data_IF_068083059453
#
_entry.id   IF_068083059453
#
_cell.length_a   1.000
_cell.length_b   1.000
_cell.length_c   1.000
_cell.angle_alpha   90.00
_cell.angle_beta   90.00
_cell.angle_gamma   90.00
#
_symmetry.space_group_name_H-M   'P 1'
#
loop_
_entity.id
_entity.type
_entity.pdbx_description
1 polymer ?
#
# COMPACT_ATOMS: atom_id res chain seq x y z
N UNK A 1 -14.32 -6.86 -12.45
CA UNK A 1 -13.99 -5.53 -13.04
C UNK A 1 -12.71 -4.80 -12.40
N UNK A 2 -12.40 -3.77 -12.63
CA UNK A 2 -11.51 -2.71 -12.19
C UNK A 2 -12.11 -1.87 -12.56
N UNK A 3 -12.18 -0.51 -10.66
CA UNK A 3 -12.54 0.14 -10.87
C UNK A 3 -11.49 1.43 -10.16
N UNK A 4 -11.17 2.08 -10.80
CA UNK A 4 -10.12 3.67 -10.99
C UNK A 4 -11.24 4.60 -10.12
N UNK A 5 -10.25 4.98 -8.87
CA UNK A 5 -11.30 6.27 -8.33
C UNK A 5 -9.85 7.52 -8.15
N UNK A 6 -10.45 8.47 -8.10
CA UNK A 6 -9.75 9.96 -7.99
C UNK A 6 -9.46 9.63 -6.70
N UNK A 7 -9.13 10.41 -6.14
CA UNK A 7 -8.39 10.92 -4.41
C UNK A 7 -7.84 12.38 -4.42
N UNK A 8 -8.43 13.18 -3.35
CA UNK A 8 -7.77 14.05 -2.82
C UNK A 8 -6.04 14.51 -2.54
N UNK A 9 -5.62 15.02 -3.60
CA UNK A 9 -3.62 15.30 -3.41
C UNK A 9 -3.44 15.77 -2.14
N UNK A 10 -3.38 15.57 -1.28
CA UNK A 10 -2.79 16.28 0.25
C UNK A 10 -2.02 17.44 0.33
N UNK A 11 -0.80 16.66 -0.60
CA UNK A 11 0.58 17.25 -0.39
C UNK A 11 0.76 18.30 -1.90
N UNK A 12 -0.21 18.89 -2.48
CA UNK A 12 -0.34 19.53 -3.92
C UNK A 12 -0.43 21.15 -3.01
N UNK A 13 1.16 21.57 -3.70
CA UNK A 13 1.38 22.85 -3.10
C UNK A 13 2.66 22.97 -2.20
N UNK A 14 2.61 21.56 -1.03
CA UNK A 14 3.42 21.94 -0.39
C UNK A 14 4.79 21.80 -0.73
N UNK A 15 5.88 22.93 -0.29
CA UNK A 15 6.84 22.92 -0.69
C UNK A 15 8.33 22.04 -0.08
N UNK A 16 7.74 21.54 1.25
CA UNK A 16 9.12 21.04 1.82
C UNK A 16 8.26 19.73 2.39
N UNK A 17 9.04 18.40 2.74
CA UNK A 17 8.71 17.65 3.52
C UNK A 17 9.78 17.01 4.55
N UNK A 18 9.92 17.43 5.00
CA UNK A 18 10.76 17.88 6.79
C UNK A 18 10.02 16.76 7.45
N UNK A 19 10.57 16.56 8.82
CA UNK A 19 10.68 15.80 9.99
C UNK A 19 9.49 17.23 10.28
N UNK A 20 9.12 18.70 10.32
CA UNK A 20 8.46 19.49 10.93
C UNK A 20 7.01 18.98 10.00
N UNK A 21 6.94 18.64 8.84
CA UNK A 21 5.63 18.18 8.03
C UNK A 21 4.97 16.78 8.01
N UNK A 22 5.41 16.05 9.31
CA UNK A 22 4.97 14.95 9.35
C UNK A 22 3.53 15.20 9.27
N UNK A 23 2.71 16.30 10.04
CA UNK A 23 1.50 16.66 10.00
C UNK A 23 0.57 16.84 8.67
N UNK A 24 1.32 16.69 7.87
CA UNK A 24 1.06 17.16 6.33
C UNK A 24 1.06 15.77 5.63
N UNK A 25 2.31 15.25 5.44
CA UNK A 25 1.89 13.88 5.13
C UNK A 25 0.63 12.88 5.60
N UNK A 26 0.46 12.71 7.21
CA UNK A 26 -0.39 12.10 7.89
C UNK A 26 -1.52 13.04 7.64
N UNK A 27 -2.00 14.22 7.11
CA UNK A 27 -3.01 14.61 6.80
C UNK A 27 -3.71 13.97 5.56
N UNK A 28 -2.57 14.31 4.57
CA UNK A 28 -2.62 13.54 3.22
C UNK A 28 -2.84 12.14 3.32
N UNK A 29 -2.80 11.50 4.04
CA UNK A 29 -2.66 9.66 3.88
C UNK A 29 -4.03 9.82 4.14
N UNK A 30 -4.42 10.16 5.49
CA UNK A 30 -5.80 10.27 5.74
C UNK A 30 -6.73 10.66 5.26
N UNK A 31 -6.52 11.73 4.06
CA UNK A 31 -7.59 12.37 3.50
C UNK A 31 -7.54 11.27 1.80
N UNK A 32 -6.43 10.70 1.78
CA UNK A 32 -6.62 9.84 0.70
C UNK A 32 -6.93 8.01 1.14
N UNK A 33 -7.31 8.09 2.42
CA UNK A 33 -7.92 6.95 3.17
C UNK A 33 -9.37 6.86 3.45
N UNK A 34 -9.73 8.00 3.17
CA UNK A 34 -11.18 8.83 3.48
C UNK A 34 -11.78 8.40 1.99
N UNK A 35 -11.28 8.89 1.25
CA UNK A 35 -11.48 8.57 -0.42
C UNK A 35 -11.61 7.46 -0.81
N UNK A 36 -10.80 6.45 -0.28
CA UNK A 36 -10.67 5.52 -0.25
C UNK A 36 -12.09 4.33 -0.08
N UNK A 37 -12.23 4.79 1.25
CA UNK A 37 -13.25 4.26 2.28
C UNK A 37 -14.30 4.37 1.99
N UNK A 38 -14.79 6.18 1.25
CA UNK A 38 -15.82 6.40 0.83
C UNK A 38 -16.53 5.31 -0.64
N UNK A 39 -15.18 5.65 -1.30
CA UNK A 39 -15.26 4.54 -2.60
C UNK A 39 -15.56 3.31 -2.37
N UNK A 40 -15.36 2.96 -1.38
CA UNK A 40 -15.41 1.27 -0.97
C UNK A 40 -16.80 1.59 -0.52
N UNK A 41 -17.11 1.93 0.30
CA UNK A 41 -18.63 2.28 0.91
C UNK A 41 -19.70 2.56 -0.18
N UNK A 42 -19.44 3.09 -0.84
CA UNK A 42 -20.38 3.23 -2.40
C UNK A 42 -20.80 2.09 -3.10
N UNK A 43 -19.31 1.31 -3.27
CA UNK A 43 -19.11 0.01 -3.71
C UNK A 43 -19.92 -0.86 -3.32
N UNK A 44 -19.94 -0.70 -2.30
CA UNK A 44 -20.97 -1.58 -1.03
C UNK A 44 -22.38 -1.71 -1.08
N UNK A 45 -22.73 -0.34 -1.56
CA UNK A 45 -23.69 0.11 -1.35
C UNK A 45 -24.82 0.36 -2.84
N UNK A 46 -23.87 0.13 -4.08
CA UNK A 46 -24.65 -0.64 -5.65
C UNK A 46 -23.92 -1.22 -5.58
N UNK A 47 -23.40 -2.81 -5.48
CA UNK A 47 -22.68 -3.45 -5.87
C UNK A 47 -23.84 -4.12 -7.28
N UNK A 48 -24.86 -4.62 -6.64
CA UNK A 48 -26.01 -5.14 -7.74
C UNK A 48 -25.79 -4.19 -9.30
N UNK A 49 -25.70 -2.81 -8.77
CA UNK A 49 -26.11 -1.65 -10.11
C UNK A 49 -24.46 -2.21 -10.83
N UNK A 50 -23.38 -1.99 -10.15
CA UNK A 50 -21.99 -1.84 -10.70
C UNK A 50 -21.62 -3.18 -11.24
N UNK A 51 -22.84 -4.68 -10.96
CA UNK A 51 -22.50 -6.02 -10.81
C UNK A 51 -21.01 -6.31 -10.60
N UNK A 52 -20.49 -6.12 -9.50
CA UNK A 52 -19.40 -6.55 -8.59
C UNK A 52 -19.86 -7.05 -7.36
N UNK A 53 -18.73 -8.03 -6.86
CA UNK A 53 -19.02 -8.47 -5.69
C UNK A 53 -18.31 -8.14 -4.62
N UNK A 54 -19.17 -7.50 -3.85
CA UNK A 54 -18.33 -6.56 -2.50
C UNK A 54 -17.55 -7.65 -1.47
N UNK A 55 -17.79 -8.56 -1.32
CA UNK A 55 -16.92 -9.60 -0.38
C UNK A 55 -15.48 -9.56 -1.15
N UNK A 56 -15.38 -9.79 -2.47
CA UNK A 56 -14.43 -10.19 -3.03
C UNK A 56 -13.53 -8.49 -3.10
N UNK A 57 -13.60 -7.60 -2.92
CA UNK A 57 -12.88 -6.36 -3.11
C UNK A 57 -11.44 -6.38 -2.68
N UNK A 58 -10.38 -6.33 -4.10
CA UNK A 58 -9.16 -6.07 -3.50
C UNK A 58 -8.78 -4.81 -3.79
N UNK A 59 -7.92 -4.04 -3.06
CA UNK A 59 -7.41 -3.00 -3.54
C UNK A 59 -6.06 -2.98 -4.11
N UNK A 60 -6.03 -1.72 -5.08
CA UNK A 60 -4.31 -1.96 -5.38
C UNK A 60 -3.91 -0.29 -5.73
N UNK A 61 -2.74 -0.07 -5.40
CA UNK A 61 -1.97 0.98 -5.31
C UNK A 61 -0.45 1.15 -6.07
N UNK A 62 -0.08 1.92 -6.35
CA UNK A 62 1.39 2.60 -6.94
C UNK A 62 1.69 3.85 -5.84
N UNK A 63 2.81 3.76 -5.65
CA UNK A 63 3.89 4.93 -4.69
C UNK A 63 2.38 5.50 -3.63
N UNK A 64 2.16 6.69 -3.91
CA UNK A 64 1.34 7.23 -2.73
C UNK A 64 0.22 6.45 -2.80
N UNK A 65 -0.65 5.90 -4.07
CA UNK A 65 -1.87 4.93 -4.00
C UNK A 65 -1.51 3.51 -2.79
N UNK A 66 -0.15 3.11 -3.23
CA UNK A 66 0.41 2.05 -2.65
C UNK A 66 0.13 2.42 -0.70
N UNK A 67 0.73 3.41 -0.61
CA UNK A 67 0.93 3.84 0.81
C UNK A 67 -1.27 4.35 1.56
N UNK A 68 -1.52 4.34 0.61
CA UNK A 68 -3.25 4.45 0.51
C UNK A 68 -3.60 3.64 1.28
N UNK A 69 -3.48 2.79 -0.05
CA UNK A 69 -4.38 1.19 0.25
C UNK A 69 -3.56 0.42 1.38
N UNK A 70 -2.42 0.36 1.79
CA UNK A 70 -1.53 -0.26 2.59
C UNK A 70 -1.86 0.19 3.79
N UNK A 71 -2.53 1.55 4.17
CA UNK A 71 -2.63 2.29 5.46
C UNK A 71 -4.34 2.36 5.47
N UNK A 72 -5.04 1.95 4.83
CA UNK A 72 -6.33 1.56 4.52
C UNK A 72 -6.53 0.36 5.19
N UNK A 73 -5.98 -0.99 4.87
CA UNK A 73 -6.10 -2.40 5.19
C UNK A 73 -5.17 -2.31 6.73
N UNK A 74 -4.26 -1.41 7.12
CA UNK A 74 -3.88 -1.51 8.61
C UNK A 74 -4.92 -0.64 9.43
N UNK A 75 -5.48 0.61 8.88
CA UNK A 75 -7.04 0.94 9.88
C UNK A 75 -7.71 -0.13 10.01
N UNK A 76 -8.41 -0.50 9.22
CA UNK A 76 -9.46 -1.44 8.56
C UNK A 76 -8.81 -2.99 9.77
N UNK A 77 -7.89 -3.58 9.50
CA UNK A 77 -7.40 -4.54 10.50
C UNK A 77 -7.27 -4.19 12.19
N UNK A 78 -7.07 -2.63 12.41
CA UNK A 78 -7.00 -1.89 13.76
C UNK A 78 -8.54 -1.69 13.94
N UNK A 79 -9.48 -1.60 13.52
CA UNK A 79 -10.40 -1.03 14.06
C UNK A 79 -10.63 0.43 14.39
N UNK A 80 -9.35 1.46 13.76
CA UNK A 80 -9.41 2.42 14.15
C UNK A 80 -11.01 3.58 13.60
N UNK A 81 -10.88 4.78 14.27
CA UNK A 81 -12.22 5.57 13.88
C UNK A 81 -11.82 5.85 12.34
N UNK A 82 -11.56 6.07 11.68
CA UNK A 82 -10.98 6.10 10.21
C UNK A 82 -11.84 4.98 9.19
N UNK A 83 -12.25 4.09 9.93
CA UNK A 83 -12.30 2.95 9.58
C UNK A 83 -14.13 2.77 9.57
N UNK A 84 -14.62 3.72 10.58
CA UNK A 84 -16.03 3.61 11.16
C UNK A 84 -17.03 3.74 10.22
N UNK A 85 -16.60 4.44 8.73
CA UNK A 85 -17.50 4.29 7.54
C UNK A 85 -17.90 3.07 7.59
N UNK A 86 -17.40 2.37 7.32
CA UNK A 86 -17.90 1.38 6.43
C UNK A 86 -18.12 0.07 7.47
N UNK A 87 -18.98 -1.24 7.19
CA UNK A 87 -19.21 -2.12 7.93
C UNK A 87 -18.48 -3.13 9.17
N UNK A 88 -19.13 -2.83 10.47
CA UNK A 88 -17.84 -3.45 11.14
C UNK A 88 -17.36 -5.02 10.91
N UNK A 89 -18.09 -5.87 9.84
CA UNK A 89 -17.03 -7.48 9.66
C UNK A 89 -17.02 -7.32 8.38
N UNK A 90 -17.18 -6.21 7.28
CA UNK A 90 -16.33 -5.37 6.47
C UNK A 90 -15.08 -6.28 6.21
N UNK A 91 -14.16 -6.72 5.11
CA UNK A 91 -13.14 -6.89 4.99
C UNK A 91 -12.29 -6.72 3.90
N UNK A 92 -11.47 -6.26 3.09
CA UNK A 92 -11.04 -6.60 1.70
C UNK A 92 -10.36 -8.09 1.68
N UNK A 93 -10.79 -8.35 0.20
CA UNK A 93 -10.18 -9.99 0.10
C UNK A 93 -8.43 -9.68 -0.14
N UNK A 94 -8.17 -8.49 -0.16
CA UNK A 94 -6.97 -8.58 -0.55
C UNK A 94 -6.01 -6.89 -1.18
N UNK A 95 -4.79 -6.91 -1.01
CA UNK A 95 -4.20 -5.47 -0.84
C UNK A 95 -2.97 -6.38 -2.28
N UNK A 96 -2.75 -5.18 -2.89
CA UNK A 96 -2.13 -5.46 -4.02
C UNK A 96 -0.78 -3.95 -3.96
N UNK A 97 0.03 -4.04 -3.26
CA UNK A 97 1.37 -2.28 -3.19
C UNK A 97 2.39 -2.91 -3.71
N UNK A 98 2.62 -1.44 -4.96
CA UNK A 98 3.51 -1.09 -5.86
C UNK A 98 4.10 -0.14 -4.41
N UNK A 99 5.92 -0.58 -4.57
CA UNK A 99 6.96 0.72 -3.61
C UNK A 99 5.92 1.48 -2.24
N UNK A 100 4.71 0.40 -1.88
CA UNK A 100 4.04 1.43 -0.82
C UNK A 100 4.95 1.15 0.34
N UNK A 101 3.84 2.06 1.68
CA UNK A 101 4.64 1.66 3.02
C UNK A 101 3.26 2.26 4.24
N UNK A 102 3.54 1.92 5.46
CA UNK A 102 2.17 2.63 6.40
C UNK A 102 3.17 3.39 7.22
N UNK A 103 2.22 4.38 7.34
CA UNK A 103 2.54 5.46 8.89
C UNK A 103 2.26 4.91 9.94
N UNK A 104 3.00 5.17 11.05
CA UNK A 104 2.39 4.81 12.25
C UNK A 104 2.83 5.83 13.39
N UNK A 105 2.36 6.04 14.14
CA UNK A 105 2.49 7.35 15.00
C UNK A 105 2.59 6.11 16.60
N UNK A 106 2.88 4.69 16.91
CA UNK A 106 3.16 3.92 17.82
C UNK A 106 4.69 3.23 17.69
N UNK A 107 5.88 3.78 16.32
CA UNK A 107 7.14 3.29 16.20
C UNK A 107 6.32 2.00 16.30
N UNK A 108 6.02 1.41 15.74
CA UNK A 108 6.28 0.06 15.21
C UNK A 108 4.65 -0.13 14.39
N UNK A 109 4.38 -1.20 13.71
CA UNK A 109 3.51 -1.51 12.85
C UNK A 109 2.90 -2.58 13.31
N UNK A 110 1.25 -2.62 14.34
CA UNK A 110 0.87 -3.87 14.89
C UNK A 110 -0.64 -3.85 14.50
N UNK A 111 -1.02 -5.18 14.48
CA UNK A 111 -2.41 -5.22 13.86
C UNK A 111 -3.29 -6.20 15.25
N UNK A 112 -4.34 -5.46 15.39
CA UNK A 112 -5.32 -6.55 16.33
C UNK A 112 -5.64 -7.46 15.86
N UNK A 113 -6.21 -7.26 14.34
CA UNK A 113 -6.85 -8.44 13.57
C UNK A 113 -5.54 -8.87 12.49
N UNK A 114 -5.66 -10.46 12.11
CA UNK A 114 -4.77 -10.18 10.67
C UNK A 114 -4.94 -9.27 9.87
N UNK A 115 -4.21 -8.90 9.03
CA UNK A 115 -4.55 -8.40 7.30
C UNK A 115 -5.01 -9.31 6.61
N UNK A 116 -5.82 -8.71 5.43
CA UNK A 116 -6.02 -9.49 4.41
C UNK A 116 -5.12 -9.95 3.74
N UNK A 117 -5.01 -11.10 3.30
CA UNK A 117 -3.88 -11.48 2.02
C UNK A 117 -3.10 -9.80 0.95
N UNK A 118 -1.70 -10.04 1.26
CA UNK A 118 -1.20 -8.49 1.02
C UNK A 118 -0.13 -9.34 -0.06
N UNK A 119 0.25 -8.46 -1.45
CA UNK A 119 1.28 -8.81 -3.01
C UNK A 119 1.46 -7.12 -2.21
N UNK A 120 2.97 -7.14 -2.04
CA UNK A 120 3.99 -6.32 -2.11
C UNK A 120 5.01 -6.62 -3.11
N UNK A 121 5.76 -5.18 -3.85
CA UNK A 121 6.74 -5.63 -4.74
C UNK A 121 7.35 -4.10 -4.11
N UNK A 122 8.47 -4.26 -4.11
CA UNK A 122 9.57 -2.94 -3.73
C UNK A 122 10.97 -2.74 -3.91
N UNK A 123 11.29 -1.90 -4.43
CA UNK A 123 12.76 -2.03 -4.95
C UNK A 123 13.64 -1.81 -3.63
N UNK A 124 14.97 -2.77 -3.32
CA UNK A 124 15.88 -2.77 -2.45
C UNK A 124 16.34 -1.48 -2.09
N UNK A 125 16.71 -0.30 -3.04
CA UNK A 125 17.05 0.98 -2.63
C UNK A 125 16.17 1.89 -3.10
N UNK A 126 15.14 1.61 -3.11
CA UNK A 126 13.94 2.98 -2.94
C UNK A 126 14.32 4.08 -1.45
N UNK A 127 14.61 5.29 -2.28
CA UNK A 127 14.90 6.03 -1.35
C UNK A 127 13.32 7.23 -1.38
N UNK A 128 12.51 7.36 -2.43
CA UNK A 128 11.52 8.38 -2.59
C UNK A 128 10.54 7.50 -1.13
N UNK A 129 10.15 6.42 -1.81
CA UNK A 129 8.82 5.92 -0.46
C UNK A 129 10.32 4.39 0.27
N UNK A 130 10.41 4.68 1.87
CA UNK A 130 11.72 3.71 2.08
C UNK A 130 11.14 2.17 1.95
N UNK A 131 12.29 1.92 1.31
CA UNK A 131 12.23 -0.14 1.50
C UNK A 131 11.87 -0.59 3.12
N UNK A 132 12.81 0.17 3.60
CA UNK A 132 12.78 -0.58 5.21
C UNK A 132 11.73 0.67 5.98
N UNK A 133 12.63 1.60 6.86
CA UNK A 133 11.78 2.44 7.49
C UNK A 133 12.53 3.71 7.89
N UNK A 134 11.69 4.95 8.15
CA UNK A 134 12.46 6.00 8.65
C UNK A 134 11.58 6.52 10.03
N UNK A 135 12.05 6.05 11.09
CA UNK A 135 11.58 5.88 12.16
C UNK A 135 12.37 7.60 12.95
N UNK A 136 11.95 8.67 13.60
CA UNK A 136 11.93 9.31 14.61
C UNK A 136 10.82 9.16 15.69
N UNK A 137 11.69 8.91 17.04
CA UNK A 137 10.64 8.37 18.27
C UNK A 137 9.36 6.89 17.62
N UNK A 138 8.43 7.84 18.13
CA UNK A 138 7.30 6.64 18.05
C UNK A 138 6.31 6.96 16.29
N UNK A 139 6.99 7.98 15.79
CA UNK A 139 7.06 7.94 14.37
C UNK A 139 7.89 7.11 13.34
N UNK A 140 6.77 6.81 12.76
CA UNK A 140 7.75 5.53 11.35
C UNK A 140 6.92 5.46 10.67
N UNK A 141 7.65 5.71 9.41
CA UNK A 141 7.18 5.02 7.75
C UNK A 141 7.80 3.89 7.82
N UNK A 142 6.84 2.72 7.24
CA UNK A 142 7.42 1.76 7.21
C UNK A 142 7.54 0.92 6.16
N UNK A 143 8.38 0.45 5.35
CA UNK A 143 8.35 0.20 3.66
C UNK A 143 8.14 -1.53 3.75
N UNK A 144 8.03 -1.70 2.35
CA UNK A 144 7.59 -3.54 2.54
C UNK A 144 8.64 -4.32 2.95
N UNK A 145 10.29 -3.73 2.61
CA UNK A 145 11.13 -4.75 3.42
C UNK A 145 11.22 -4.66 5.17
N UNK A 146 10.56 -3.71 5.66
CA UNK A 146 10.64 -4.06 7.08
C UNK A 146 9.28 -4.70 7.54
N UNK A 147 8.15 -4.20 6.79
CA UNK A 147 6.80 -4.79 6.76
C UNK A 147 6.35 -6.54 6.49
N UNK A 148 7.57 -6.73 5.81
CA UNK A 148 7.87 -8.42 5.70
C UNK A 148 8.06 -9.22 7.07
N UNK A 149 9.02 -8.65 7.49
CA UNK A 149 9.24 -9.19 8.63
C UNK A 149 8.13 -9.59 9.69
N UNK A 150 7.40 -7.93 9.47
CA UNK A 150 6.14 -8.18 10.89
C UNK A 150 5.00 -9.61 10.42
N UNK A 151 5.15 -9.51 9.01
CA UNK A 151 3.89 -10.31 8.24
C UNK A 151 4.72 -11.42 8.19
N UNK A 152 5.71 -11.97 8.65
CA UNK A 152 6.48 -13.51 8.97
C UNK A 152 6.22 -13.79 9.97
N UNK A 153 6.75 -12.63 11.16
CA UNK A 153 6.71 -13.01 12.67
C UNK A 153 5.37 -13.08 12.82
N UNK A 154 4.04 -12.83 12.28
CA UNK A 154 2.86 -13.02 12.63
C UNK A 154 2.13 -14.45 11.94
N UNK A 155 2.87 -14.63 11.07
CA UNK A 155 2.55 -16.03 10.65
C UNK A 155 1.23 -15.18 8.84
N UNK A 156 1.50 -14.35 8.77
CA UNK A 156 0.01 -13.20 8.25
C UNK A 156 0.60 -13.65 6.55
N UNK A 157 -0.92 -13.85 5.62
CA UNK A 157 -0.75 -14.18 4.45
C UNK A 157 -0.14 -13.11 3.58
N UNK A 158 0.96 -13.49 3.00
CA UNK A 158 1.52 -12.38 2.07
C UNK A 158 2.34 -12.82 0.97
N UNK A 159 2.55 -12.12 -0.60
CA UNK A 159 3.28 -12.08 -1.50
C UNK A 159 4.71 -11.24 -1.88
N UNK A 160 5.78 -11.22 -1.27
CA UNK A 160 6.78 -10.25 -1.13
C UNK A 160 7.61 -10.48 -2.23
N UNK A 161 8.20 -9.47 -3.04
CA UNK A 161 9.13 -9.59 -4.23
C UNK A 161 9.92 -8.28 -3.91
N UNK A 162 11.19 -8.61 -3.42
CA UNK A 162 12.20 -7.32 -3.59
C UNK A 162 12.86 -7.52 -4.98
N UNK A 163 12.88 -6.25 -5.22
CA UNK A 163 13.64 -5.97 -6.31
C UNK A 163 15.14 -5.35 -6.47
N UNK A 164 15.84 -6.23 -5.98
CA UNK A 164 17.35 -5.88 -5.73
C UNK A 164 17.89 -4.79 -6.64
N UNK A 165 18.58 -4.06 -5.46
CA UNK A 165 19.42 -2.49 -6.15
C UNK A 165 18.07 -1.24 -7.11
N UNK A 166 17.14 -1.94 -7.04
CA UNK A 166 16.09 -1.08 -8.04
C UNK A 166 15.42 -0.17 -7.27
N UNK A 167 15.26 1.41 -7.86
CA UNK A 167 14.56 2.55 -6.60
C UNK A 167 12.89 2.56 -7.05
N UNK A 168 12.82 3.11 -7.20
CA UNK A 168 11.50 3.55 -7.02
C UNK A 168 10.48 3.27 -8.56
N UNK A 169 11.55 3.20 -9.25
CA UNK A 169 10.64 2.57 -10.34
C UNK A 169 9.74 1.21 -10.08
N UNK A 170 10.25 0.45 -9.83
CA UNK A 170 9.19 -0.41 -8.95
C UNK A 170 7.55 0.04 -8.55
N UNK A 171 7.33 1.35 -8.89
CA UNK A 171 6.15 1.85 -8.80
C UNK A 171 5.08 1.44 -9.89
N UNK A 172 6.04 1.76 -10.60
CA UNK A 172 5.76 1.25 -12.25
C UNK A 172 5.62 0.13 -12.84
N UNK A 173 5.50 -0.89 -11.83
CA UNK A 173 6.11 -2.45 -12.41
C UNK A 173 4.54 -3.18 -12.66
N UNK A 174 3.44 -2.55 -12.35
CA UNK A 174 2.08 -3.02 -12.18
C UNK A 174 2.16 -3.56 -13.54
N UNK A 175 2.23 -3.02 -14.69
CA UNK A 175 2.14 -3.65 -16.31
C UNK A 175 3.00 -5.35 -16.59
N UNK A 176 4.31 -5.16 -15.58
CA UNK A 176 5.93 -5.84 -16.11
C UNK A 176 5.36 -7.23 -15.32
N UNK A 177 4.32 -6.72 -13.83
CA UNK A 177 3.97 -7.62 -13.05
C UNK A 177 2.89 -8.38 -13.11
N UNK A 178 2.56 -8.97 -13.99
CA UNK A 178 0.75 -9.19 -14.52
C UNK A 178 0.91 -10.64 -14.02
N UNK A 179 1.72 -11.59 -14.38
CA UNK A 179 1.49 -13.04 -13.92
C UNK A 179 1.50 -13.02 -12.19
N UNK A 180 2.52 -12.10 -11.41
CA UNK A 180 2.54 -12.06 -10.28
C UNK A 180 1.00 -11.97 -9.27
N UNK A 181 0.14 -10.89 -10.51
CA UNK A 181 -0.81 -10.36 -9.81
C UNK A 181 -1.96 -11.56 -9.86
N UNK A 182 -1.95 -12.07 -10.98
CA UNK A 182 -2.66 -13.16 -11.42
C UNK A 182 -2.81 -14.49 -10.57
N UNK A 183 -1.14 -14.53 -10.14
CA UNK A 183 -0.86 -15.69 -9.47
C UNK A 183 -1.83 -15.49 -7.46
N UNK A 184 -1.23 -14.43 -6.85
CA UNK A 184 -1.87 -13.83 -6.20
C UNK A 184 -3.26 -13.56 -6.09
N UNK A 185 -4.04 -13.47 -6.87
CA UNK A 185 -5.53 -12.88 -7.15
C UNK A 185 -5.99 -14.38 -7.36
N UNK A 186 -5.63 -15.29 -7.58
CA UNK A 186 -5.96 -17.29 -7.75
C UNK A 186 -5.83 -17.52 -6.89
N UNK A 187 -4.48 -17.70 -6.10
CA UNK A 187 -4.13 -18.63 -5.03
C UNK A 187 -4.74 -17.78 -3.98
N UNK A 188 -4.29 -16.91 -3.27
CA UNK A 188 -4.09 -16.17 -2.10
C UNK A 188 -5.87 -16.08 -1.64
N UNK A 189 -6.41 -15.04 -3.04
CA UNK A 189 -7.76 -14.32 -3.08
C UNK A 189 -8.73 -15.46 -2.93
N UNK A 190 -8.49 -15.98 -4.20
CA UNK A 190 -10.28 -16.58 -5.06
C UNK A 190 -9.93 -18.13 -4.27
N UNK A 191 -9.23 -18.39 -4.26
CA UNK A 191 -8.89 -20.06 -3.67
C UNK A 191 -8.76 -20.05 -1.98
N UNK A 192 -8.48 -18.43 -1.48
CA UNK A 192 -8.17 -18.14 0.20
C UNK A 192 -7.27 -19.41 0.60
N UNK A 193 -6.22 -19.26 -0.41
CA UNK A 193 -4.79 -20.22 0.53
C UNK A 193 -4.28 -19.56 1.39
N UNK A 194 -3.41 -20.03 2.24
CA UNK A 194 -2.70 -19.18 2.40
C UNK A 194 -1.12 -19.77 2.06
N UNK A 195 -0.77 -18.80 1.32
CA UNK A 195 0.40 -19.08 0.20
C UNK A 195 1.84 -17.93 0.31
N UNK A 196 2.14 -17.84 1.30
CA UNK A 196 3.55 -17.19 1.52
C UNK A 196 4.75 -17.30 0.56
N UNK A 197 5.02 -16.56 -0.32
CA UNK A 197 6.14 -16.60 -1.43
C UNK A 197 6.90 -15.31 -0.62
N UNK A 198 8.20 -15.26 -0.66
CA UNK A 198 9.02 -14.20 -0.96
C UNK A 198 10.38 -14.47 -1.33
N UNK A 199 10.56 -13.52 -2.18
CA UNK A 199 11.62 -13.97 -3.36
C UNK A 199 12.37 -12.40 -3.71
N UNK A 200 13.64 -13.06 -4.20
CA UNK A 200 14.61 -11.65 -4.41
C UNK A 200 15.17 -11.83 -6.36
N UNK A 201 14.14 -10.76 -6.74
CA UNK A 201 14.37 -10.36 -7.85
C UNK A 201 15.57 -9.69 -8.06
N UNK A 202 16.52 -10.41 -9.33
CA UNK A 202 17.70 -9.67 -9.69
C UNK A 202 17.65 -9.34 -11.47
N UNK A 203 16.96 -8.63 -11.73
CA UNK A 203 16.20 -8.16 -13.45
C UNK A 203 17.28 -7.06 -14.00
N UNK A 204 18.54 -7.76 -14.40
CA UNK A 204 18.75 -6.37 -15.12
C UNK A 204 18.13 -5.68 -16.24
N UNK A 205 16.74 -5.82 -16.58
CA UNK A 205 16.63 -5.17 -17.93
C UNK A 205 15.72 -4.22 -17.10
N UNK A 206 15.66 -4.62 -15.57
CA UNK A 206 14.84 -2.80 -15.25
C UNK A 206 15.95 -2.18 -15.05
N UNK A 207 15.66 -1.08 -15.70
CA UNK A 207 16.67 0.12 -15.67
C UNK A 207 16.17 0.84 -14.31
N UNK A 208 16.81 1.97 -13.54
CA UNK A 208 16.65 2.76 -12.61
C UNK A 208 16.05 4.44 -13.14
N UNK A 209 15.24 4.60 -13.77
CA UNK A 209 14.85 5.52 -14.36
C UNK A 209 13.44 6.01 -13.26
N UNK A 210 13.61 7.71 -13.80
CA UNK A 210 11.96 8.41 -13.29
C UNK A 210 12.85 9.19 -11.98
N UNK A 211 11.80 9.48 -10.97
CA UNK A 211 11.84 9.77 -9.70
C UNK A 211 13.02 9.04 -9.09
N UNK A 212 13.90 9.29 -8.60
CA UNK A 212 15.40 9.13 -7.79
C UNK A 212 15.08 9.06 -6.57
N UNK A 213 14.54 10.25 -6.14
CA UNK A 213 14.56 10.99 -4.64
C UNK A 213 13.13 11.80 -4.42
N UNK A 214 12.90 11.91 -3.57
CA UNK A 214 11.75 12.56 -2.74
C UNK A 214 12.23 14.19 -3.39
N UNK A 215 13.05 14.87 -3.03
CA UNK A 215 13.30 16.20 -3.84
C UNK A 215 12.78 16.50 -5.36
N UNK A 216 12.94 15.43 -6.23
CA UNK A 216 12.47 15.85 -7.55
C UNK A 216 10.94 15.65 -7.64
N UNK A 217 10.13 14.85 -6.88
CA UNK A 217 8.38 14.99 -6.92
C UNK A 217 8.19 16.48 -6.64
N UNK A 218 9.11 17.31 -5.82
CA UNK A 218 8.61 18.53 -5.40
C UNK A 218 8.96 19.19 -6.38
N UNK A 219 10.25 19.01 -7.10
CA UNK A 219 10.72 20.28 -7.81
C UNK A 219 10.10 19.92 -9.48
N UNK A 220 9.45 19.01 -9.19
CA UNK A 220 8.51 18.65 -10.80
C UNK A 220 7.32 19.37 -10.81
N UNK A 221 6.88 19.96 -9.43
CA UNK A 221 5.62 20.29 -9.56
C UNK A 221 5.52 21.87 -9.77
N UNK A 222 6.60 22.94 -9.54
CA UNK A 222 6.83 23.85 -10.21
C UNK A 222 7.06 24.48 -11.32
#
# INVERSE_FOLDING_TARGET
RVISIDYRLGLKGSNKVGVAQVNVLDKAIHMAVEDLFSATRFIIENEEQLGVDADNLVISGSSAGAISVMQAEYELANRTSWASVLPEDFRYAGVMSFAGAILSREGKVDYKTAPCPTLMLHGTADKVVPYKQIKLFNLGFFGGGKLVRRFDKFDFNYNMYHYLDKGHIIADAMRMTVDLQEIFLKDNVMRGEKKIIEALIDDPGIENHGVTSRKEIYDREK
#
